data_IF_966172386251
#
_entry.id   IF_966172386251
#
_cell.length_a   1.000
_cell.length_b   1.000
_cell.length_c   1.000
_cell.angle_alpha   90.00
_cell.angle_beta   90.00
_cell.angle_gamma   90.00
#
_symmetry.space_group_name_H-M   'P 1'
#
loop_
_entity.id
_entity.type
_entity.pdbx_description
1 polymer ?
#
# COMPACT_ATOMS: atom_id res chain seq x y z
N UNK A 1 39.07 -43.25 -10.22
CA UNK A 1 39.36 -42.45 -11.31
C UNK A 1 37.93 -42.30 -11.73
N UNK A 2 37.60 -41.20 -11.02
CA UNK A 2 36.43 -40.42 -11.21
C UNK A 2 36.30 -39.33 -12.88
N UNK A 3 35.23 -39.91 -13.32
CA UNK A 3 34.79 -38.29 -14.66
C UNK A 3 32.85 -38.71 -14.12
N UNK A 4 32.67 -37.51 -13.89
CA UNK A 4 31.51 -36.25 -13.89
C UNK A 4 31.60 -35.80 -15.68
N UNK A 5 30.06 -36.48 -16.05
CA UNK A 5 29.63 -36.05 -17.23
C UNK A 5 28.82 -34.78 -16.97
N UNK A 6 29.22 -33.66 -17.54
CA UNK A 6 28.47 -32.53 -18.05
C UNK A 6 27.24 -32.59 -18.89
N UNK A 7 26.46 -32.06 -18.93
CA UNK A 7 25.37 -31.58 -19.72
C UNK A 7 25.74 -31.30 -21.32
N UNK A 8 24.92 -31.42 -22.38
CA UNK A 8 24.75 -30.86 -22.93
C UNK A 8 22.81 -29.91 -22.99
N UNK A 9 22.08 -28.57 -23.40
CA UNK A 9 21.56 -28.10 -23.51
C UNK A 9 20.59 -28.11 -25.06
N UNK A 10 19.55 -28.37 -25.04
CA UNK A 10 18.69 -28.09 -26.41
C UNK A 10 18.10 -26.92 -26.79
N UNK A 11 18.85 -25.70 -27.10
CA UNK A 11 18.43 -24.25 -28.33
C UNK A 11 17.10 -24.39 -28.14
N UNK A 12 16.90 -22.90 -27.89
CA UNK A 12 16.05 -21.89 -27.84
C UNK A 12 14.97 -22.04 -29.13
N UNK A 13 13.76 -22.31 -29.16
CA UNK A 13 13.21 -21.85 -30.73
C UNK A 13 12.64 -20.78 -30.82
N UNK A 14 12.87 -19.50 -31.14
CA UNK A 14 12.67 -18.10 -31.30
C UNK A 14 11.45 -18.68 -33.12
N UNK A 15 10.17 -18.76 -32.81
CA UNK A 15 9.49 -18.80 -33.86
C UNK A 15 8.90 -17.87 -34.13
N UNK A 16 9.25 -17.23 -35.25
CA UNK A 16 8.98 -15.95 -36.26
C UNK A 16 7.35 -15.58 -36.07
N UNK A 17 7.96 -14.12 -36.11
CA UNK A 17 6.58 -13.33 -37.26
C UNK A 17 5.47 -13.45 -37.91
N UNK A 18 4.38 -12.91 -36.99
CA UNK A 18 3.56 -12.20 -37.99
C UNK A 18 3.01 -10.81 -37.87
N UNK A 19 3.87 -10.18 -38.99
CA UNK A 19 3.93 -8.93 -39.68
C UNK A 19 2.16 -8.96 -40.55
N UNK A 20 1.43 -7.96 -40.24
CA UNK A 20 0.48 -7.73 -40.92
C UNK A 20 -0.35 -6.57 -40.66
N UNK A 21 0.34 -5.52 -41.11
CA UNK A 21 -0.30 -4.50 -42.08
C UNK A 21 -1.68 -3.93 -41.68
N UNK A 22 -1.37 -2.42 -41.17
CA UNK A 22 -1.76 -1.16 -41.47
C UNK A 22 -3.21 -1.24 -41.99
N UNK A 23 -4.81 -0.39 -41.09
CA UNK A 23 -5.16 0.43 -41.70
C UNK A 23 -5.81 1.70 -40.46
N UNK A 24 -5.81 3.00 -40.86
CA UNK A 24 -5.92 3.59 -40.25
C UNK A 24 -7.36 3.80 -41.16
N UNK A 25 -8.64 3.87 -40.06
CA UNK A 25 -10.11 4.31 -41.00
C UNK A 25 -10.72 4.87 -40.02
N UNK A 26 -10.33 6.68 -40.48
CA UNK A 26 -11.62 7.67 -39.90
C UNK A 26 -12.10 7.54 -39.16
N UNK A 27 -11.90 8.80 -38.21
CA UNK A 27 -13.00 9.39 -37.39
C UNK A 27 -14.16 9.27 -37.32
N UNK A 28 -15.01 8.50 -36.30
CA UNK A 28 -16.30 8.61 -36.09
C UNK A 28 -16.11 9.39 -34.74
N UNK A 29 -16.65 10.51 -34.17
CA UNK A 29 -16.44 10.87 -32.77
C UNK A 29 -18.24 10.28 -32.17
N UNK A 30 -18.21 9.57 -31.56
CA UNK A 30 -19.11 9.27 -30.47
C UNK A 30 -19.25 10.85 -29.97
N UNK A 31 -20.92 11.22 -30.43
CA UNK A 31 -20.76 12.22 -29.40
C UNK A 31 -21.04 11.99 -27.43
N UNK A 32 -20.66 12.61 -26.60
CA UNK A 32 -21.82 12.59 -25.09
C UNK A 32 -21.00 11.35 -24.40
N UNK A 33 -19.52 11.48 -23.87
CA UNK A 33 -18.60 10.88 -23.28
C UNK A 33 -19.05 11.85 -21.90
N UNK A 34 -20.21 11.86 -21.14
CA UNK A 34 -20.18 12.33 -20.24
C UNK A 34 -18.72 11.91 -18.70
N UNK A 35 -17.50 12.41 -18.93
CA UNK A 35 -16.71 12.32 -18.04
C UNK A 35 -17.50 12.72 -16.99
N UNK A 36 -17.52 11.01 -16.48
CA UNK A 36 -17.92 10.78 -14.69
C UNK A 36 -16.66 11.05 -14.21
N UNK A 37 -16.82 12.52 -13.48
CA UNK A 37 -15.38 12.72 -12.83
C UNK A 37 -15.62 11.97 -11.82
N UNK A 38 -14.51 10.74 -11.78
CA UNK A 38 -13.79 10.29 -10.84
C UNK A 38 -13.78 10.44 -9.87
N UNK A 39 -14.81 10.19 -8.54
CA UNK A 39 -14.92 10.32 -7.40
C UNK A 39 -13.73 10.41 -6.96
N UNK A 40 -12.47 11.02 -6.30
CA UNK A 40 -11.39 11.21 -6.06
C UNK A 40 -11.53 10.23 -5.13
N UNK A 41 -10.70 8.57 -5.15
CA UNK A 41 -11.07 7.61 -4.47
C UNK A 41 -10.36 7.92 -2.91
N UNK A 42 -11.14 8.18 -2.02
CA UNK A 42 -10.87 8.51 -0.59
C UNK A 42 -9.91 7.13 -0.41
N UNK A 43 -8.30 7.65 -0.23
CA UNK A 43 -7.74 6.54 0.14
C UNK A 43 -8.07 5.96 1.52
N UNK A 44 -8.34 4.33 1.30
CA UNK A 44 -9.02 3.69 2.40
C UNK A 44 -7.86 3.49 3.34
N UNK A 45 -6.94 3.54 3.09
CA UNK A 45 -5.45 3.67 3.86
C UNK A 45 -4.47 5.25 3.95
N UNK A 46 -4.61 4.97 5.08
CA UNK A 46 -3.94 6.52 5.68
C UNK A 46 -2.48 5.70 6.23
N UNK A 47 -1.26 6.20 5.33
CA UNK A 47 0.29 6.08 5.90
C UNK A 47 0.72 7.33 6.07
N UNK A 48 1.74 6.37 7.60
CA UNK A 48 2.58 7.00 9.08
C UNK A 48 3.59 7.74 7.95
N UNK A 49 3.38 8.87 8.35
CA UNK A 49 4.64 9.47 7.77
C UNK A 49 6.01 9.32 9.15
N UNK A 50 7.35 9.18 8.13
CA UNK A 50 8.34 9.21 8.80
C UNK A 50 8.72 9.09 10.46
N UNK A 51 8.30 10.76 10.51
CA UNK A 51 8.30 10.89 12.28
C UNK A 51 7.21 10.07 13.15
N UNK A 52 5.83 10.03 12.39
CA UNK A 52 4.64 9.28 13.07
C UNK A 52 4.93 7.55 13.45
N UNK A 53 5.92 7.00 12.39
CA UNK A 53 6.45 5.64 12.56
C UNK A 53 7.69 5.75 13.75
N UNK A 54 8.59 6.79 13.86
CA UNK A 54 9.28 7.31 15.11
C UNK A 54 8.69 6.75 16.51
N UNK A 55 7.30 7.70 16.46
CA UNK A 55 6.75 8.09 17.95
C UNK A 55 6.27 7.04 17.92
N UNK A 56 5.51 6.11 17.12
CA UNK A 56 5.14 4.37 17.22
C UNK A 56 5.79 4.10 17.72
N UNK A 57 7.20 3.60 16.89
CA UNK A 57 8.08 2.77 17.48
C UNK A 57 8.32 3.19 19.29
N UNK A 58 8.65 4.07 19.75
CA UNK A 58 8.64 4.84 21.10
C UNK A 58 7.24 4.23 21.93
N UNK A 59 6.32 4.41 21.49
CA UNK A 59 5.30 4.45 22.24
C UNK A 59 5.02 2.69 22.15
N UNK A 60 5.71 2.28 21.30
CA UNK A 60 5.54 0.54 21.59
C UNK A 60 6.83 -0.03 22.35
N UNK A 61 7.82 0.54 22.78
CA UNK A 61 8.51 0.01 23.41
C UNK A 61 8.69 0.68 24.59
N UNK A 62 7.50 1.73 25.38
CA UNK A 62 6.75 2.01 26.08
C UNK A 62 6.39 1.19 27.17
N UNK A 63 5.16 0.80 26.14
CA UNK A 63 4.27 -0.16 26.36
C UNK A 63 4.91 -1.56 26.35
N UNK A 64 5.72 -1.96 25.75
CA UNK A 64 6.72 -3.18 25.81
C UNK A 64 7.10 -3.62 27.18
N UNK A 65 7.82 -1.78 27.64
CA UNK A 65 8.29 -2.09 28.96
C UNK A 65 8.09 -2.39 30.21
N UNK A 66 6.11 -1.95 30.38
CA UNK A 66 5.35 -2.02 31.40
C UNK A 66 4.49 -3.78 31.21
N UNK A 67 4.56 -4.00 29.65
CA UNK A 67 3.90 -5.28 29.74
C UNK A 67 4.90 -6.77 29.49
N UNK A 68 3.73 -7.72 30.20
CA UNK A 68 4.91 -9.33 30.21
C UNK A 68 5.08 -9.45 28.99
N UNK A 69 3.95 -9.35 28.40
CA UNK A 69 4.31 -10.29 26.80
C UNK A 69 4.55 -9.30 25.68
N UNK A 70 5.81 -9.75 24.56
CA UNK A 70 5.61 -8.64 23.37
C UNK A 70 4.23 -8.32 23.03
N UNK A 71 4.34 -6.85 22.97
CA UNK A 71 3.23 -6.43 22.25
C UNK A 71 3.86 -6.11 20.53
N UNK A 72 3.05 -5.94 19.85
CA UNK A 72 3.56 -5.37 18.21
C UNK A 72 3.18 -4.18 17.78
N UNK A 73 3.30 -3.22 16.77
CA UNK A 73 3.03 -2.41 16.93
C UNK A 73 1.94 -1.89 16.28
N UNK A 74 1.02 -3.20 15.37
CA UNK A 74 -0.43 -3.27 15.09
C UNK A 74 -1.62 -3.33 16.65
N UNK A 75 -0.82 -4.07 17.33
CA UNK A 75 -1.95 -4.10 18.22
C UNK A 75 -1.95 -2.92 19.48
N UNK A 76 -0.50 -1.89 19.46
CA UNK A 76 -0.95 -0.64 19.66
C UNK A 76 -1.66 -0.01 19.40
N UNK A 77 -1.57 0.44 18.05
CA UNK A 77 -2.38 0.93 17.11
C UNK A 77 -4.25 0.74 17.24
N UNK A 78 -4.39 -0.77 17.36
CA UNK A 78 -5.76 -1.17 17.90
C UNK A 78 -6.49 -0.31 18.87
N UNK A 79 -5.06 -0.59 20.32
CA UNK A 79 -5.63 -0.33 21.18
C UNK A 79 -6.07 1.15 21.91
N UNK A 80 -4.78 2.24 20.79
CA UNK A 80 -4.94 3.66 20.38
C UNK A 80 -5.97 3.88 20.12
N UNK A 81 -6.75 3.19 19.05
CA UNK A 81 -7.95 3.61 18.43
C UNK A 81 -9.18 3.23 18.89
N UNK A 82 -8.81 2.42 19.64
CA UNK A 82 -10.20 1.91 20.68
C UNK A 82 -10.22 2.58 22.03
N UNK A 83 -9.16 3.31 22.74
CA UNK A 83 -8.88 4.59 23.39
C UNK A 83 -9.67 5.75 23.12
N UNK A 84 -9.43 6.00 21.72
CA UNK A 84 -9.84 7.07 21.12
C UNK A 84 -11.29 6.93 20.53
N UNK A 85 -12.03 6.09 20.21
CA UNK A 85 -13.61 5.61 20.42
C UNK A 85 -14.38 5.88 21.55
N UNK A 86 -13.56 5.66 22.28
CA UNK A 86 -14.19 6.42 23.90
C UNK A 86 -13.70 7.56 24.41
N UNK A 87 -13.18 8.53 23.98
CA UNK A 87 -13.22 9.59 24.18
C UNK A 87 -14.03 10.59 23.58
N UNK A 88 -14.80 11.74 24.19
CA UNK A 88 -15.83 12.45 24.19
C UNK A 88 -14.75 13.07 22.29
N UNK A 89 -16.18 13.76 21.77
CA UNK A 89 -15.67 14.02 20.37
C UNK A 89 -14.83 15.61 20.66
N UNK A 90 -14.98 16.39 21.82
CA UNK A 90 -15.07 17.67 21.74
C UNK A 90 -13.31 17.46 22.48
N UNK A 91 -12.51 16.67 23.38
CA UNK A 91 -11.21 16.13 23.40
C UNK A 91 -10.51 16.11 22.25
N UNK A 92 -11.35 15.31 20.82
CA UNK A 92 -10.59 14.68 19.89
C UNK A 92 -10.25 16.27 19.08
N UNK A 93 -11.80 17.02 19.11
CA UNK A 93 -11.30 18.19 17.91
C UNK A 93 -10.25 19.16 18.93
N UNK A 94 -9.95 19.47 19.78
CA UNK A 94 -9.26 20.08 21.33
C UNK A 94 -7.54 19.26 20.68
N UNK A 95 -7.62 18.50 20.79
CA UNK A 95 -6.20 17.88 19.97
C UNK A 95 -5.77 18.38 19.11
N UNK A 96 -6.74 18.12 18.02
CA UNK A 96 -6.58 18.64 16.76
C UNK A 96 -6.40 20.10 16.59
N UNK A 97 -6.87 20.81 16.97
CA UNK A 97 -6.46 22.02 17.03
C UNK A 97 -5.05 22.41 18.13
N UNK A 98 -4.51 21.80 18.28
CA UNK A 98 -3.02 21.69 19.08
C UNK A 98 -2.33 21.30 18.11
N UNK A 99 -2.32 20.83 17.18
CA UNK A 99 -1.77 19.55 16.62
C UNK A 99 -1.60 20.69 14.80
N UNK A 100 -2.78 21.31 14.45
CA UNK A 100 -2.64 22.29 13.37
C UNK A 100 -2.23 23.43 13.46
#
# INVERSE_FOLDING_TARGET
MNRKAQKPRPKKKLGNAGSKLSQPQSATKPEGVVSVQKSSATPKSFRLSGDDIANLKQITQAVNGVSRSKVSETKVIKALLQLGSNLAPEKVLKALREIL
#
